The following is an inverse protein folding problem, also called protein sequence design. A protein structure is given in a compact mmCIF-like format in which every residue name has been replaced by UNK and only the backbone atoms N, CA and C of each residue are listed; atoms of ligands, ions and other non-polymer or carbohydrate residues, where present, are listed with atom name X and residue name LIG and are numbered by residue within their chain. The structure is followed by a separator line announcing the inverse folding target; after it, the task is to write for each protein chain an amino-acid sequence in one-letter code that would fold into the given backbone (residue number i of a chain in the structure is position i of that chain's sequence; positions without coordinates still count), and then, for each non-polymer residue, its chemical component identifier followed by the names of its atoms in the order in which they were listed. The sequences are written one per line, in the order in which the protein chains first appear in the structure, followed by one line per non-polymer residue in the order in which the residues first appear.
data_IF_320612762652
#
_entry.id   IF_320612762652
#
_cell.length_a   1.000
_cell.length_b   1.000
_cell.length_c   1.000
_cell.angle_alpha   90.00
_cell.angle_beta   90.00
_cell.angle_gamma   90.00
#
_symmetry.space_group_name_H-M   'P 1'
#
loop_
_entity.id
_entity.type
_entity.pdbx_description
1 polymer ?
#
# COMPACT_ATOMS: atom_id res chain seq x y z
N UNK A 1 -1.63 4.03 -13.55
CA UNK A 1 -0.46 3.26 -12.33
C UNK A 1 0.72 3.15 -13.36
N UNK A 2 2.00 3.80 -12.73
CA UNK A 2 3.39 3.50 -13.74
C UNK A 2 3.79 2.23 -13.58
N UNK A 3 3.98 1.53 -15.14
CA UNK A 3 4.90 0.48 -15.60
C UNK A 3 6.07 1.13 -15.12
N UNK A 4 7.24 0.24 -14.48
CA UNK A 4 8.40 0.54 -14.52
C UNK A 4 8.91 -1.20 -14.72
N UNK A 5 9.87 -1.44 -15.99
CA UNK A 5 10.23 -2.91 -16.14
C UNK A 5 9.47 -3.47 -16.21
N UNK A 6 8.32 -3.47 -15.97
CA UNK A 6 7.14 -4.81 -16.23
C UNK A 6 6.88 -5.50 -15.46
N UNK A 7 6.76 -3.98 -13.76
CA UNK A 7 6.20 -4.36 -12.77
C UNK A 7 5.67 -2.70 -12.50
N UNK A 8 4.67 -3.01 -12.10
CA UNK A 8 3.83 -1.53 -11.36
C UNK A 8 4.56 -1.13 -10.38
N UNK A 9 4.87 0.29 -10.57
CA UNK A 9 5.69 1.26 -9.33
C UNK A 9 5.42 0.65 -7.86
N UNK A 10 3.97 0.44 -7.33
CA UNK A 10 3.85 -0.17 -6.51
C UNK A 10 4.87 -1.10 -5.86
N UNK A 11 4.84 -2.13 -6.55
CA UNK A 11 5.16 -3.88 -6.09
C UNK A 11 6.96 -3.43 -6.51
N UNK A 12 7.27 -2.46 -6.63
CA UNK A 12 8.96 -2.07 -6.62
C UNK A 12 8.57 -1.53 -5.10
N UNK A 13 8.19 -0.83 -4.80
CA UNK A 13 8.04 0.21 -3.14
C UNK A 13 7.70 -1.35 -2.30
N UNK A 14 6.59 -2.10 -2.44
CA UNK A 14 6.30 -2.96 -1.76
C UNK A 14 7.56 -4.23 -1.36
N UNK A 15 8.24 -4.48 -2.31
CA UNK A 15 9.41 -5.40 -2.65
C UNK A 15 10.20 -4.83 -2.02
N UNK A 16 11.22 -3.53 -1.91
CA UNK A 16 11.82 -3.06 -1.41
C UNK A 16 11.86 -3.11 0.40
N UNK A 17 10.37 -2.65 0.70
CA UNK A 17 9.94 -2.66 2.00
C UNK A 17 9.86 -4.52 2.88
N UNK A 18 9.91 -5.38 2.01
CA UNK A 18 9.92 -6.37 2.37
C UNK A 18 11.78 -7.00 2.97
N UNK A 19 12.40 -6.42 1.84
CA UNK A 19 14.18 -6.20 1.89
C UNK A 19 14.15 -5.68 3.64
N UNK A 20 13.39 -4.53 3.68
CA UNK A 20 14.00 -3.84 5.40
C UNK A 20 14.07 -4.80 6.67
N UNK A 21 13.47 -5.82 6.08
CA UNK A 21 12.94 -6.41 7.46
C UNK A 21 11.55 -6.63 8.78
N UNK A 22 11.08 -5.36 7.86
CA UNK A 22 9.75 -5.16 8.76
C UNK A 22 9.07 -6.34 8.85
N UNK A 23 7.93 -6.40 9.81
CA UNK A 23 7.22 -7.51 10.43
C UNK A 23 6.06 -7.42 9.76
N UNK A 24 5.38 -6.94 9.42
CA UNK A 24 4.37 -6.18 8.41
C UNK A 24 4.51 -4.96 8.00
N UNK A 25 3.85 -5.21 6.66
CA UNK A 25 3.61 -3.82 5.29
C UNK A 25 2.53 -3.92 4.51
N UNK A 26 1.76 -2.51 4.95
CA UNK A 26 0.86 -2.62 4.21
C UNK A 26 0.40 -1.32 3.62
N UNK A 27 0.03 -1.63 2.10
CA UNK A 27 -0.27 -0.89 1.61
C UNK A 27 -1.37 0.31 1.80
N UNK A 28 -1.33 1.25 1.98
CA UNK A 28 -2.63 2.04 2.24
C UNK A 28 -2.64 3.23 0.70
N UNK A 29 -3.95 2.51 0.15
CA UNK A 29 -4.33 3.44 -0.99
C UNK A 29 -5.99 3.50 -1.22
N UNK A 30 -6.27 4.62 -2.04
CA UNK A 30 -7.84 4.69 -1.81
C UNK A 30 -8.19 4.43 -3.61
N UNK A 31 -7.62 4.03 -4.21
CA UNK A 31 -7.82 3.17 -5.64
C UNK A 31 -7.63 1.91 -5.69
N UNK A 32 -8.64 1.11 -6.20
CA UNK A 32 -8.95 -0.49 -6.51
C UNK A 32 -8.21 -0.57 -7.78
N UNK A 33 -7.59 -0.39 -8.26
CA UNK A 33 -6.66 -0.56 -9.39
C UNK A 33 -4.94 -0.77 -8.62
N UNK A 34 -4.83 0.17 -7.42
CA UNK A 34 -3.41 0.00 -6.74
C UNK A 34 -3.93 -1.59 -5.29
N UNK A 35 -4.58 -1.16 -5.16
CA UNK A 35 -5.00 -2.48 -4.25
C UNK A 35 -5.04 -4.19 -5.32
N UNK A 36 -5.58 -3.78 -5.98
CA UNK A 36 -5.75 -4.86 -7.09
C UNK A 36 -4.39 -5.49 -7.25
N UNK A 37 -3.35 -4.73 -7.51
CA UNK A 37 -2.00 -4.66 -8.32
C UNK A 37 -1.14 -5.67 -6.65
N UNK A 38 -1.25 -4.67 -5.68
CA UNK A 38 -0.79 -5.13 -4.76
C UNK A 38 -0.99 -6.61 -4.19
N UNK A 39 -2.17 -6.69 -4.12
CA UNK A 39 -2.55 -8.17 -3.57
C UNK A 39 -2.19 -9.14 -4.59
N UNK A 40 -2.40 -8.91 -6.15
CA UNK A 40 -1.47 -9.81 -7.36
C UNK A 40 -0.16 -10.07 -6.85
N UNK A 41 0.23 -9.53 -6.14
CA UNK A 41 2.02 -9.02 -5.36
C UNK A 41 2.20 -10.31 -4.48
N UNK A 42 1.13 -10.43 -4.10
CA UNK A 42 0.43 -10.93 -2.50
C UNK A 42 0.90 -9.78 -1.25
N UNK A 43 0.91 -8.30 -1.29
CA UNK A 43 0.93 -7.74 -0.49
C UNK A 43 -0.23 -7.27 0.15
N UNK A 44 -0.15 -6.71 1.31
CA UNK A 44 -1.08 -6.35 1.98
C UNK A 44 -1.72 -5.14 1.73
N UNK A 45 -2.94 -4.97 1.68
CA UNK A 45 -3.48 -3.21 1.21
C UNK A 45 -4.66 -2.93 2.37
N UNK A 46 -4.66 -1.50 2.48
CA UNK A 46 -5.76 -0.96 2.94
C UNK A 46 -6.33 0.08 2.16
N UNK A 47 -7.54 -0.60 2.19
CA UNK A 47 -8.25 0.83 1.00
C UNK A 47 -8.57 1.83 2.21
N UNK A 48 -8.15 3.18 2.26
CA UNK A 48 -8.13 4.14 2.97
C UNK A 48 -9.33 5.13 1.98
N UNK A 49 -9.98 6.16 3.01
CA UNK A 49 -10.67 7.15 2.26
C UNK A 49 -9.87 7.79 1.36
N UNK A 50 -10.56 8.63 0.09
CA UNK A 50 -9.72 10.00 -0.96
C UNK A 50 -9.66 10.50 -0.28
N UNK A 51 -10.53 11.47 0.68
CA UNK A 51 -10.37 12.89 1.13
C UNK A 51 -9.09 12.98 2.30
N UNK A 52 -8.83 12.41 2.63
CA UNK A 52 -7.64 12.80 3.38
C UNK A 52 -6.75 13.89 2.88
N UNK A 53 -6.30 14.93 3.43
CA UNK A 53 -5.53 16.02 3.17
C UNK A 53 -4.40 15.76 3.78
N UNK A 54 -3.45 14.62 4.17
CA UNK A 54 -2.30 13.84 4.34
C UNK A 54 -2.11 12.80 4.39
N UNK A 55 -0.63 12.49 4.48
CA UNK A 55 -0.57 10.77 4.12
C UNK A 55 -0.91 10.80 6.14
N UNK A 56 -0.53 11.24 6.87
CA UNK A 56 -0.46 11.23 8.36
C UNK A 56 -1.84 11.11 9.00
N UNK A 57 -2.77 11.71 8.34
CA UNK A 57 -4.79 11.50 8.15
C UNK A 57 -4.88 9.85 7.70
N UNK A 58 -3.90 9.83 6.68
CA UNK A 58 -4.35 8.38 5.96
C UNK A 58 -3.61 6.91 6.80
N UNK A 59 -2.48 7.25 7.53
CA UNK A 59 -1.85 6.08 8.28
C UNK A 59 -2.45 6.23 9.67
N UNK A 60 -3.00 7.46 9.74
CA UNK A 60 -4.26 7.25 11.03
C UNK A 60 -5.56 6.17 11.04
N UNK A 61 -5.97 6.47 9.68
CA UNK A 61 -7.03 5.32 9.57
C UNK A 61 -6.74 3.65 9.19
N UNK A 62 -5.68 3.43 9.13
CA UNK A 62 -4.91 2.16 8.62
C UNK A 62 -4.38 1.39 10.13
N UNK A 63 -3.77 2.29 11.43
CA UNK A 63 -3.77 1.87 12.25
C UNK A 63 -5.32 1.57 12.98
N UNK A 64 -6.11 2.07 12.78
CA UNK A 64 -7.67 1.75 13.23
C UNK A 64 -8.39 0.90 12.98
N UNK A 65 -8.26 0.37 11.48
CA UNK A 65 -8.80 -0.70 10.40
C UNK A 65 -8.16 -1.91 10.94
N UNK A 66 -6.59 -1.92 10.82
CA UNK A 66 -5.70 -3.13 10.52
C UNK A 66 -5.22 -3.46 11.78
N UNK A 67 -5.15 -2.50 13.10
CA UNK A 67 -4.84 -3.07 13.95
C UNK A 67 -3.05 -3.43 14.36
N UNK A 68 -2.27 -2.05 14.81
CA UNK A 68 -1.00 -1.74 14.68
C UNK A 68 -0.93 -2.03 16.46
#
# INVERSE_FOLDING_TARGET
MLDINGKPMIVHVLERARESGAERIIVATDHEDVARAVEAAGGEVCITRADHQSGTERLAEVVEKCGF
#
